data_IF_509207905813
#
_entry.id   IF_509207905813
#
_cell.length_a   1.000
_cell.length_b   1.000
_cell.length_c   1.000
_cell.angle_alpha   90.00
_cell.angle_beta   90.00
_cell.angle_gamma   90.00
#
_symmetry.space_group_name_H-M   'P 1'
#
loop_
_entity.id
_entity.type
_entity.pdbx_description
1 polymer ?
#
# COMPACT_ATOMS: atom_id res chain seq x y z
N UNK A 1 8.57 4.71 13.15
CA UNK A 1 7.81 4.00 11.45
C UNK A 1 8.63 5.15 10.79
N UNK A 2 9.37 5.27 9.38
CA UNK A 2 9.80 5.81 8.75
C UNK A 2 9.09 5.52 7.19
N UNK A 3 8.16 6.59 7.08
CA UNK A 3 7.10 5.88 5.84
C UNK A 3 8.16 6.23 4.30
N UNK A 4 8.75 7.42 4.38
CA UNK A 4 9.61 7.69 3.58
C UNK A 4 11.13 6.52 2.83
N UNK A 5 11.50 6.15 4.03
CA UNK A 5 12.12 5.06 4.11
C UNK A 5 11.44 3.67 3.59
N UNK A 6 10.45 3.70 3.74
CA UNK A 6 9.53 2.57 3.13
C UNK A 6 9.37 2.68 2.23
N UNK A 7 8.88 3.55 1.36
CA UNK A 7 8.66 3.66 -0.20
C UNK A 7 9.76 3.83 -1.15
N UNK A 8 10.91 4.44 -0.49
CA UNK A 8 12.16 4.40 -0.82
C UNK A 8 12.77 2.88 -1.04
N UNK A 9 12.72 1.90 -0.11
CA UNK A 9 12.77 0.66 0.04
C UNK A 9 11.86 0.02 -1.21
N UNK A 10 10.78 0.17 -1.03
CA UNK A 10 9.73 -0.09 -2.66
C UNK A 10 9.91 0.52 -3.88
N UNK A 11 10.50 1.47 -4.16
CA UNK A 11 10.99 1.92 -4.95
C UNK A 11 11.33 0.82 -6.46
N UNK A 12 10.13 1.16 -7.28
CA UNK A 12 10.41 0.15 -8.52
C UNK A 12 9.56 -1.26 -8.06
N UNK A 13 9.12 -1.83 -7.17
CA UNK A 13 9.04 -2.84 -6.53
C UNK A 13 7.83 -2.96 -6.16
N UNK A 14 6.95 -4.19 -5.65
CA UNK A 14 5.50 -4.80 -5.69
C UNK A 14 5.33 -5.17 -4.68
N UNK A 15 5.39 -4.42 -3.38
CA UNK A 15 4.98 -5.24 -2.18
C UNK A 15 3.22 -6.32 -2.40
N UNK A 16 3.00 -7.38 -2.02
CA UNK A 16 2.00 -8.31 -2.05
C UNK A 16 1.38 -8.85 -0.52
N UNK A 17 0.18 -8.47 0.04
CA UNK A 17 -0.26 -9.58 0.91
C UNK A 17 -1.09 -10.79 0.21
N UNK A 18 -0.81 -11.90 0.82
CA UNK A 18 -1.54 -12.79 -0.16
C UNK A 18 -1.96 -13.81 1.64
N UNK A 19 -3.50 -14.18 1.49
CA UNK A 19 -3.85 -14.65 2.47
C UNK A 19 -5.59 -14.55 3.01
N UNK A 20 -5.61 -14.89 4.15
CA UNK A 20 -7.20 -14.83 4.49
C UNK A 20 -7.36 -13.05 5.03
N UNK A 21 -8.62 -12.67 5.49
CA UNK A 21 -8.76 -11.56 6.18
C UNK A 21 -7.73 -10.79 7.18
N UNK A 22 -7.44 -11.77 8.05
CA UNK A 22 -6.22 -11.21 8.80
C UNK A 22 -5.04 -10.34 7.82
N UNK A 23 -4.64 -10.84 6.64
CA UNK A 23 -3.73 -10.27 5.58
C UNK A 23 -4.07 -8.94 4.89
N UNK A 24 -5.53 -8.81 5.01
CA UNK A 24 -6.16 -8.14 4.06
C UNK A 24 -6.15 -6.58 5.31
N UNK A 25 -6.40 -6.84 6.49
CA UNK A 25 -6.19 -5.83 7.66
C UNK A 25 -5.17 -5.07 7.72
N UNK A 26 -4.03 -6.21 7.63
CA UNK A 26 -2.47 -5.90 7.73
C UNK A 26 -2.32 -4.86 6.27
N UNK A 27 -2.43 -5.22 5.32
CA UNK A 27 -2.73 -4.75 4.14
C UNK A 27 -2.93 -2.85 4.47
N UNK A 28 -4.25 -2.72 4.47
CA UNK A 28 -5.17 -1.75 5.00
C UNK A 28 -4.52 -1.13 5.76
N UNK A 29 -3.76 -1.52 6.69
CA UNK A 29 -2.91 -1.11 7.85
C UNK A 29 -1.71 -0.35 7.44
N UNK A 30 -0.83 -1.04 6.67
CA UNK A 30 -0.17 -0.20 5.86
C UNK A 30 -0.56 0.89 5.54
N UNK A 31 -1.38 0.33 4.43
CA UNK A 31 -1.77 1.79 3.74
C UNK A 31 -1.80 2.72 4.47
N UNK A 32 -2.57 3.03 5.29
CA UNK A 32 -2.99 3.86 6.49
C UNK A 32 -1.69 4.73 7.05
N UNK A 33 -1.16 3.83 7.53
CA UNK A 33 0.88 4.29 7.78
C UNK A 33 1.48 5.11 6.74
N UNK A 34 1.53 4.75 5.40
CA UNK A 34 1.36 5.45 4.38
C UNK A 34 0.84 6.86 3.91
N UNK A 35 -0.36 7.05 3.83
CA UNK A 35 -1.19 7.48 3.40
C UNK A 35 -1.00 9.11 3.81
N UNK A 36 -0.15 9.02 5.07
CA UNK A 36 -0.40 10.71 5.08
C UNK A 36 0.99 11.35 4.28
N UNK A 37 1.91 10.51 3.51
CA UNK A 37 2.92 11.07 3.43
C UNK A 37 2.96 11.19 1.87
N UNK A 38 2.05 10.74 0.93
CA UNK A 38 1.59 10.82 -0.42
C UNK A 38 1.24 11.47 -0.25
N UNK A 39 1.22 12.53 -1.65
CA UNK A 39 0.22 13.41 -1.48
C UNK A 39 -1.38 12.96 -2.99
N UNK A 40 -1.97 13.41 -2.87
CA UNK A 40 -3.29 13.04 -3.12
C UNK A 40 -3.24 12.50 -4.51
N UNK A 41 -2.64 13.62 -5.20
CA UNK A 41 -2.94 13.32 -6.68
C UNK A 41 -1.47 11.87 -7.09
N UNK A 42 -0.77 11.78 -5.89
CA UNK A 42 0.27 10.35 -6.67
C UNK A 42 0.25 9.25 -5.76
N UNK A 43 -1.29 9.06 -5.81
CA UNK A 43 -2.30 7.54 -5.17
C UNK A 43 -3.05 6.88 -5.32
N UNK A 44 -3.17 5.95 -5.81
CA UNK A 44 -4.93 5.24 -6.25
C UNK A 44 -4.58 4.15 -5.68
N UNK A 45 -6.11 3.62 -5.82
CA UNK A 45 -6.75 2.71 -5.04
C UNK A 45 -7.92 1.72 -6.04
N UNK A 46 -7.47 0.58 -6.26
CA UNK A 46 -8.20 -0.27 -7.24
C UNK A 46 -8.54 -1.35 -6.86
N UNK A 47 -9.56 -1.97 -6.79
CA UNK A 47 -10.31 -3.62 -6.75
C UNK A 47 -10.55 -4.01 -7.61
N UNK A 48 -10.00 -5.26 -7.89
CA UNK A 48 -10.35 -6.21 -8.99
C UNK A 48 -10.75 -7.83 -8.37
N UNK A 49 -12.32 -7.78 -8.23
CA UNK A 49 -12.35 -9.25 -7.73
C UNK A 49 -11.86 -9.25 -5.87
N UNK A 50 -10.93 -10.42 -6.01
CA UNK A 50 -9.83 -10.84 -4.35
C UNK A 50 -8.80 -10.34 -4.86
N UNK A 51 -8.69 -9.32 -5.45
CA UNK A 51 -7.21 -8.25 -5.80
C UNK A 51 -7.47 -6.61 -5.72
N UNK A 52 -6.84 -6.49 -4.55
CA UNK A 52 -6.75 -4.89 -4.06
C UNK A 52 -5.31 -4.50 -4.41
N UNK A 53 -4.97 -3.03 -5.42
CA UNK A 53 -3.87 -2.56 -5.54
C UNK A 53 -3.83 -0.97 -5.28
N UNK A 54 -3.35 -1.04 -4.28
CA UNK A 54 -3.15 0.22 -3.76
C UNK A 54 -1.17 0.90 -4.80
N UNK A 55 -1.69 2.15 -5.53
CA UNK A 55 -0.64 2.75 -6.41
C UNK A 55 0.07 3.74 -5.54
N UNK A 56 1.56 4.42 -5.30
CA UNK A 56 1.71 5.23 -4.80
C UNK A 56 3.18 5.54 -5.94
N UNK A 57 2.78 6.75 -6.32
CA UNK A 57 3.60 7.07 -7.62
C UNK A 57 4.75 8.57 -6.95
#
# INVERSE_FOLDING_TARGET
>A
FNATLMLETLRGKRMLYVGDSLNRGQYVSMICLLHRVIPQHAKSFETNGSLTVFTAK
#
